data_IF_286718940003
#
_entry.id   IF_286718940003
#
_cell.length_a   1.000
_cell.length_b   1.000
_cell.length_c   1.000
_cell.angle_alpha   90.00
_cell.angle_beta   90.00
_cell.angle_gamma   90.00
#
_symmetry.space_group_name_H-M   'P 1'
#
loop_
_entity.id
_entity.type
_entity.pdbx_description
1 polymer ?
#
# COMPACT_ATOMS: atom_id res chain seq x y z
N UNK A 1 2.73 -41.64 -1.04
CA UNK A 1 3.77 -40.90 -0.93
C UNK A 1 3.45 -39.03 -1.34
N UNK A 2 3.90 -38.36 -0.42
CA UNK A 2 3.92 -37.11 -0.53
C UNK A 2 5.20 -36.21 -1.53
N UNK A 3 4.27 -36.38 -2.77
CA UNK A 3 5.58 -35.70 -3.42
C UNK A 3 5.88 -33.64 -2.90
N UNK A 4 6.93 -33.84 -2.16
CA UNK A 4 7.24 -32.30 -1.56
C UNK A 4 8.28 -31.98 -2.66
N UNK A 5 8.21 -30.24 -2.59
CA UNK A 5 8.99 -29.18 -3.16
C UNK A 5 10.76 -29.72 -2.79
N UNK A 6 11.78 -30.09 -3.54
CA UNK A 6 12.86 -30.37 -2.77
C UNK A 6 13.71 -29.38 -3.32
N UNK A 7 14.76 -28.34 -3.06
CA UNK A 7 15.89 -27.93 -3.99
C UNK A 7 16.25 -28.40 -4.48
N UNK A 8 16.40 -27.79 -6.28
CA UNK A 8 16.97 -28.07 -7.26
C UNK A 8 16.20 -29.57 -7.65
N UNK A 9 15.07 -30.09 -7.32
CA UNK A 9 13.80 -30.92 -7.70
C UNK A 9 12.82 -30.74 -8.93
N UNK A 10 13.04 -29.75 -9.44
CA UNK A 10 12.58 -29.17 -10.89
C UNK A 10 13.30 -29.44 -12.17
N UNK A 11 12.43 -29.37 -13.41
CA UNK A 11 13.36 -29.03 -14.46
C UNK A 11 13.95 -27.84 -14.38
N UNK A 12 15.44 -27.68 -15.00
CA UNK A 12 16.15 -26.35 -15.11
C UNK A 12 15.22 -25.35 -15.81
N UNK A 13 14.96 -24.19 -15.40
CA UNK A 13 14.41 -22.98 -15.92
C UNK A 13 15.72 -22.78 -17.28
N UNK A 14 14.13 -22.86 -18.70
CA UNK A 14 14.90 -22.21 -19.35
C UNK A 14 15.70 -20.66 -19.76
N UNK A 15 16.52 -21.09 -20.21
CA UNK A 15 17.27 -19.51 -20.76
C UNK A 15 16.27 -18.00 -20.50
N UNK A 16 15.07 -18.48 -21.18
CA UNK A 16 13.62 -17.57 -21.41
C UNK A 16 12.97 -17.10 -19.76
N UNK A 17 13.07 -17.93 -19.26
CA UNK A 17 12.64 -17.90 -18.54
C UNK A 17 13.18 -17.39 -17.12
N UNK A 18 14.26 -17.37 -16.63
CA UNK A 18 15.74 -16.49 -16.15
C UNK A 18 15.06 -15.20 -16.55
N UNK A 19 15.58 -15.06 -17.97
CA UNK A 19 15.40 -13.54 -18.54
C UNK A 19 14.47 -12.70 -18.15
N UNK A 20 12.98 -13.61 -18.17
CA UNK A 20 12.15 -12.89 -18.35
C UNK A 20 11.65 -12.49 -16.40
N UNK A 21 12.08 -13.75 -15.43
CA UNK A 21 12.24 -13.60 -14.17
C UNK A 21 13.39 -12.26 -13.38
N UNK A 22 14.45 -11.98 -14.18
CA UNK A 22 15.24 -11.30 -14.31
C UNK A 22 14.36 -9.44 -14.24
N UNK A 23 13.99 -9.94 -15.69
CA UNK A 23 12.90 -8.30 -16.18
C UNK A 23 12.01 -8.01 -15.03
N UNK A 24 11.23 -8.69 -14.74
CA UNK A 24 10.69 -8.23 -13.48
C UNK A 24 11.09 -7.94 -12.34
N UNK A 25 11.80 -8.32 -11.85
CA UNK A 25 13.29 -8.12 -10.75
C UNK A 25 13.22 -6.74 -10.85
N UNK A 26 13.40 -5.93 -12.04
CA UNK A 26 13.94 -4.82 -12.39
C UNK A 26 13.03 -3.87 -12.67
N UNK A 27 12.03 -4.32 -13.10
CA UNK A 27 10.55 -3.37 -13.36
C UNK A 27 10.05 -3.11 -11.88
N UNK A 28 9.97 -4.53 -10.96
CA UNK A 28 9.67 -3.66 -9.56
C UNK A 28 10.33 -3.13 -8.95
N UNK A 29 11.67 -3.10 -8.70
CA UNK A 29 12.34 -2.05 -8.29
C UNK A 29 12.10 -0.73 -8.57
N UNK A 30 12.45 -0.22 -9.94
CA UNK A 30 12.28 0.54 -10.26
C UNK A 30 10.76 1.18 -9.78
N UNK A 31 9.65 0.34 -9.86
CA UNK A 31 8.54 0.77 -9.14
C UNK A 31 8.23 0.78 -7.76
N UNK A 32 9.44 0.39 -6.93
CA UNK A 32 9.28 0.55 -5.28
C UNK A 32 10.31 1.96 -5.27
N UNK A 33 10.89 2.16 -6.04
CA UNK A 33 12.13 3.45 -6.06
C UNK A 33 11.11 4.43 -6.68
N UNK A 34 10.40 4.46 -7.34
CA UNK A 34 9.52 5.68 -8.04
C UNK A 34 8.30 5.99 -7.18
N UNK A 35 7.70 4.57 -6.37
CA UNK A 35 7.22 4.71 -4.92
C UNK A 35 7.19 5.42 -3.48
N UNK A 36 8.73 5.96 -3.68
CA UNK A 36 8.97 6.68 -2.37
C UNK A 36 8.44 7.84 -2.72
N UNK A 37 8.96 8.89 -3.43
CA UNK A 37 8.52 10.58 -3.15
C UNK A 37 7.25 10.96 -3.15
N UNK A 38 6.07 9.58 -4.37
CA UNK A 38 4.88 9.91 -3.60
C UNK A 38 4.21 9.63 -2.63
N UNK A 39 4.95 8.44 -1.68
CA UNK A 39 4.12 8.40 -0.40
C UNK A 39 4.89 9.47 0.83
N UNK A 40 6.03 9.91 0.33
CA UNK A 40 6.46 10.51 1.53
C UNK A 40 5.80 12.32 1.04
N UNK A 41 5.22 12.52 -0.20
CA UNK A 41 4.34 13.56 -0.18
C UNK A 41 2.95 13.38 0.43
N UNK A 42 2.66 12.10 0.19
CA UNK A 42 1.48 11.72 0.83
C UNK A 42 1.42 11.72 2.08
N UNK A 43 2.60 11.67 2.63
CA UNK A 43 2.41 11.34 4.73
C UNK A 43 2.45 12.62 4.52
N UNK A 44 3.03 13.96 4.13
CA UNK A 44 3.57 15.38 4.53
C UNK A 44 2.15 16.00 4.20
N UNK A 45 1.13 15.89 3.65
CA UNK A 45 -0.50 16.27 3.45
C UNK A 45 -1.11 15.66 4.77
N UNK A 46 -1.14 14.31 4.67
CA UNK A 46 -1.77 13.38 5.85
C UNK A 46 -1.27 14.18 6.95
N UNK A 47 -0.17 14.70 7.71
CA UNK A 47 0.16 15.28 8.56
C UNK A 47 -0.21 16.69 8.70
N UNK A 48 -0.71 17.57 7.57
CA UNK A 48 -0.98 18.65 7.49
C UNK A 48 -2.67 18.84 8.06
N UNK A 49 -3.49 17.30 7.83
CA UNK A 49 -4.92 17.20 7.80
C UNK A 49 -5.72 17.42 6.59
N UNK A 50 -4.62 17.04 5.48
CA UNK A 50 -5.33 16.35 4.30
C UNK A 50 -5.66 14.93 3.89
N UNK A 51 -7.19 14.82 4.55
CA UNK A 51 -8.10 13.15 4.46
C UNK A 51 -7.68 12.53 2.84
N UNK A 52 -8.02 13.25 1.85
CA UNK A 52 -7.64 12.72 1.16
C UNK A 52 -6.39 12.26 0.79
N UNK A 53 -5.19 12.57 1.23
CA UNK A 53 -4.08 12.31 1.32
C UNK A 53 -4.28 10.72 2.32
N UNK A 54 -4.30 11.24 3.53
CA UNK A 54 -4.44 9.74 4.26
C UNK A 54 -5.03 8.53 3.99
N UNK A 55 -6.73 8.78 3.14
CA UNK A 55 -7.27 7.93 2.26
C UNK A 55 -6.74 7.49 1.52
N UNK A 56 -5.95 7.96 0.26
CA UNK A 56 -4.96 7.63 -0.62
C UNK A 56 -3.82 6.48 0.10
N UNK A 57 -3.15 7.27 1.36
CA UNK A 57 -2.34 5.94 1.81
C UNK A 57 -2.45 4.81 2.77
N UNK A 58 -4.18 4.73 3.43
CA UNK A 58 -4.53 3.36 3.43
C UNK A 58 -5.29 2.61 2.24
N UNK A 59 -5.56 3.28 1.62
CA UNK A 59 -6.05 2.38 0.17
C UNK A 59 -4.69 1.71 -0.22
N UNK A 60 -3.59 2.43 -0.22
CA UNK A 60 -2.48 1.76 -0.86
C UNK A 60 -1.46 0.62 -0.34
N UNK A 61 -1.56 0.99 1.37
CA UNK A 61 -0.98 -0.05 2.77
C UNK A 61 -1.95 -1.34 2.52
N UNK A 62 -3.25 -1.03 2.67
CA UNK A 62 -4.25 -2.05 2.60
C UNK A 62 -5.26 -2.47 1.86
N UNK A 63 -5.46 -1.93 0.59
CA UNK A 63 -6.24 -1.96 -0.72
C UNK A 63 -7.42 -1.48 -0.31
N UNK A 64 -8.44 -0.69 -0.67
CA UNK A 64 -9.32 -0.08 -0.13
C UNK A 64 -10.02 -0.23 1.37
N UNK A 65 -10.25 0.41 1.87
CA UNK A 65 -10.59 -0.06 3.05
C UNK A 65 -12.14 -0.19 3.05
N UNK A 66 -12.93 -1.26 4.00
CA UNK A 66 -13.93 -2.13 4.05
C UNK A 66 -14.82 -0.97 4.82
N UNK A 67 -14.16 -0.01 5.29
CA UNK A 67 -15.49 1.28 6.51
C UNK A 67 -15.14 2.19 5.62
N UNK A 68 -15.81 3.62 5.12
CA UNK A 68 -15.84 5.01 4.84
C UNK A 68 -14.90 5.39 5.87
N UNK A 69 -13.66 6.13 5.43
CA UNK A 69 -13.50 6.97 6.83
C UNK A 69 -14.33 7.78 6.59
N UNK A 70 -15.22 8.39 7.40
CA UNK A 70 -16.01 9.65 7.85
C UNK A 70 -15.46 10.60 8.76
N UNK A 71 -15.43 11.86 8.33
CA UNK A 71 -15.65 12.97 8.95
C UNK A 71 -15.99 12.86 10.41
N UNK A 72 -15.79 12.76 11.61
CA UNK A 72 -16.90 13.01 12.65
C UNK A 72 -15.98 14.42 13.04
N UNK A 73 -16.37 15.50 12.17
CA UNK A 73 -16.18 16.61 13.03
C UNK A 73 -16.57 16.99 14.46
N UNK A 74 -16.16 17.64 14.87
CA UNK A 74 -16.12 17.78 16.45
C UNK A 74 -17.91 18.84 15.90
N UNK A 75 -18.58 18.61 16.24
CA UNK A 75 -19.81 19.68 16.75
C UNK A 75 -19.85 20.06 18.12
N UNK A 76 -19.53 21.60 18.41
CA UNK A 76 -19.18 22.12 19.63
C UNK A 76 -20.43 21.79 20.49
N UNK A 77 -20.63 20.64 21.54
CA UNK A 77 -21.57 20.60 22.43
C UNK A 77 -21.67 22.19 22.28
N UNK A 78 -23.04 22.63 22.26
CA UNK A 78 -23.64 23.47 22.85
C UNK A 78 -24.08 23.50 24.81
N UNK A 79 -23.54 23.81 25.33
CA UNK A 79 -24.05 23.47 26.87
C UNK A 79 -25.22 24.47 26.83
N UNK A 80 -26.31 24.82 26.58
CA UNK A 80 -27.05 25.69 26.86
C UNK A 80 -27.12 25.23 28.47
N UNK A 81 -27.12 26.18 29.74
CA UNK A 81 -27.31 26.65 30.95
C UNK A 81 -28.80 27.27 30.90
N UNK A 82 -29.50 27.22 31.34
CA UNK A 82 -30.72 27.67 31.27
C UNK A 82 -30.74 28.62 32.73
N UNK A 83 -30.78 29.76 33.10
CA UNK A 83 -30.76 30.59 34.38
C UNK A 83 -31.98 29.93 34.99
#
# INVERSE_FOLDING_TARGET
MRGGYRENSGRKRGYSAIEAEKAREFIVGRVQESLEPIVASLVRKAVEGDLKATQLLFDRAYGKPLTPIEEIGETPMMIVIDN
#
